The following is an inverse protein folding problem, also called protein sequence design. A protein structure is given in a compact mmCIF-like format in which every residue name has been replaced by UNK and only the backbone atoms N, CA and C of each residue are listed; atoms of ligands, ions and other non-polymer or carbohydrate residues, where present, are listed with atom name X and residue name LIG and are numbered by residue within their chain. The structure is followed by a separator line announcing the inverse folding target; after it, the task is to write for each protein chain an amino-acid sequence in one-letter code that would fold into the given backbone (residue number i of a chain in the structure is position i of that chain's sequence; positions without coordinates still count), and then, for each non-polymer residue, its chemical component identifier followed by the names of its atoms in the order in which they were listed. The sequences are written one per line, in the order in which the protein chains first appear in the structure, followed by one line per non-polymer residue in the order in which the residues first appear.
data_IF_008880614068
#
_entry.id   IF_008880614068
#
_cell.length_a   1.000
_cell.length_b   1.000
_cell.length_c   1.000
_cell.angle_alpha   90.00
_cell.angle_beta   90.00
_cell.angle_gamma   90.00
#
_symmetry.space_group_name_H-M   'P 1'
#
loop_
_entity.id
_entity.type
_entity.pdbx_description
1 polymer ?
#
# COMPACT_ATOMS: atom_id res chain seq x y z
N UNK A 1 -10.41 -13.87 -0.46
CA UNK A 1 -11.25 -14.49 -0.88
C UNK A 1 -11.08 -15.17 -1.72
N UNK A 2 -10.83 -16.52 -1.90
CA UNK A 2 -10.86 -17.90 -3.01
C UNK A 2 -11.32 -18.13 -3.92
N UNK A 3 -12.45 -17.62 -4.42
CA UNK A 3 -13.56 -18.11 -4.72
C UNK A 3 -14.26 -17.28 -6.34
N UNK A 4 -13.29 -15.97 -6.36
CA UNK A 4 -14.15 -15.23 -8.17
C UNK A 4 -13.15 -16.07 -9.15
N UNK A 5 -11.86 -16.83 -8.91
CA UNK A 5 -11.12 -16.89 -10.36
C UNK A 5 -11.94 -17.88 -11.22
N UNK A 6 -13.23 -19.06 -10.99
CA UNK A 6 -13.55 -19.76 -11.51
C UNK A 6 -15.00 -19.88 -12.33
N UNK A 7 -14.92 -18.24 -12.84
CA UNK A 7 -15.84 -18.05 -13.41
C UNK A 7 -15.52 -17.61 -14.72
N UNK A 8 -14.20 -17.46 -15.09
CA UNK A 8 -13.47 -16.67 -16.94
C UNK A 8 -13.58 -17.89 -17.32
N UNK A 9 -13.59 -19.29 -17.19
CA UNK A 9 -13.68 -20.05 -18.06
C UNK A 9 -14.73 -20.23 -19.16
N UNK A 10 -15.70 -19.77 -18.58
CA UNK A 10 -17.19 -20.02 -19.26
C UNK A 10 -17.91 -18.48 -19.97
N UNK A 11 -16.97 -17.57 -20.15
CA UNK A 11 -17.29 -16.58 -21.30
C UNK A 11 -16.92 -16.64 -22.69
N UNK A 12 -15.73 -18.24 -22.85
CA UNK A 12 -14.75 -17.92 -23.90
C UNK A 12 -15.99 -18.90 -25.56
N UNK A 13 -16.75 -19.38 -25.07
CA UNK A 13 -17.98 -19.99 -26.67
C UNK A 13 -18.69 -18.85 -26.77
N UNK A 14 -18.97 -17.36 -26.59
CA UNK A 14 -20.30 -16.69 -27.35
C UNK A 14 -19.46 -15.28 -27.64
N UNK A 15 -18.68 -15.00 -28.26
CA UNK A 15 -18.29 -13.75 -29.04
C UNK A 15 -18.72 -14.13 -30.70
N UNK A 16 -19.98 -13.16 -30.72
CA UNK A 16 -20.71 -13.66 -32.26
C UNK A 16 -19.41 -12.89 -32.95
N UNK A 17 -19.07 -13.29 -34.13
CA UNK A 17 -18.12 -12.60 -35.30
C UNK A 17 -18.38 -11.37 -35.91
N UNK A 18 -18.43 -10.14 -34.65
CA UNK A 18 -18.85 -8.94 -35.05
C UNK A 18 -17.38 -8.01 -35.70
N UNK A 19 -17.15 -8.51 -36.81
CA UNK A 19 -16.43 -7.56 -37.82
C UNK A 19 -16.62 -6.30 -38.00
N UNK A 20 -14.96 -5.38 -37.07
CA UNK A 20 -15.14 -4.15 -37.44
C UNK A 20 -16.02 -3.55 -36.47
N UNK A 21 -15.77 -3.55 -34.71
CA UNK A 21 -15.67 -2.02 -34.28
C UNK A 21 -14.70 -2.69 -33.14
N UNK A 22 -13.50 -1.40 -33.25
CA UNK A 22 -12.24 -1.88 -32.26
C UNK A 22 -12.99 -1.81 -31.04
N UNK A 23 -11.84 -2.48 -30.42
CA UNK A 23 -12.34 -3.45 -29.14
C UNK A 23 -11.99 -1.66 -28.47
N UNK A 24 -13.20 -1.29 -27.25
CA UNK A 24 -13.00 -0.04 -26.44
C UNK A 24 -12.22 -0.71 -25.11
N UNK A 25 -11.20 0.14 -24.71
CA UNK A 25 -10.96 0.23 -23.00
C UNK A 25 -11.75 0.18 -22.07
N UNK A 26 -12.82 0.55 -22.04
CA UNK A 26 -13.71 0.17 -21.20
C UNK A 26 -14.52 -1.38 -20.97
N UNK A 27 -14.52 -2.22 -22.64
CA UNK A 27 -15.31 -3.13 -22.38
C UNK A 27 -14.17 -4.45 -21.67
N UNK A 28 -12.31 -4.29 -22.14
CA UNK A 28 -11.31 -4.56 -21.17
C UNK A 28 -11.50 -4.54 -20.04
N UNK A 29 -11.42 -3.48 -19.19
CA UNK A 29 -11.53 -3.18 -18.31
C UNK A 29 -12.77 -3.39 -17.01
N UNK A 30 -13.88 -4.10 -18.06
CA UNK A 30 -15.06 -4.11 -17.42
C UNK A 30 -14.73 -6.14 -17.25
N UNK A 31 -14.33 -6.62 -18.41
CA UNK A 31 -14.28 -8.03 -18.47
C UNK A 31 -13.03 -8.29 -17.64
N UNK A 32 -12.08 -8.19 -17.70
CA UNK A 32 -10.23 -8.47 -16.92
C UNK A 32 -10.33 -7.64 -15.74
N UNK A 33 -10.31 -6.11 -15.52
CA UNK A 33 -10.28 -5.56 -14.60
C UNK A 33 -11.05 -4.85 -13.33
N UNK A 34 -12.09 -5.63 -13.58
CA UNK A 34 -13.44 -5.40 -12.60
C UNK A 34 -12.75 -5.22 -10.79
N UNK A 35 -12.15 -5.70 -10.39
CA UNK A 35 -11.59 -5.54 -8.95
C UNK A 35 -9.90 -4.86 -9.26
N UNK A 36 -9.65 -4.36 -10.22
CA UNK A 36 -8.76 -3.47 -9.88
C UNK A 36 -9.04 -1.79 -8.89
N UNK A 37 -9.79 -1.50 -9.35
CA UNK A 37 -10.19 -0.35 -8.44
C UNK A 37 -10.29 -0.20 -7.14
N UNK A 38 -10.72 -1.64 -6.97
CA UNK A 38 -11.06 -1.87 -5.12
C UNK A 38 -9.61 -2.49 -4.43
N UNK A 39 -8.82 -3.23 -5.42
CA UNK A 39 -7.51 -3.59 -5.14
C UNK A 39 -6.38 -1.75 -5.02
N UNK A 40 -6.63 -0.84 -5.81
CA UNK A 40 -5.70 0.05 -5.36
C UNK A 40 -5.99 1.02 -4.20
N UNK A 41 -7.66 0.52 -3.77
CA UNK A 41 -8.38 1.70 -2.83
C UNK A 41 -8.06 0.88 -1.76
N UNK A 42 -7.80 -0.50 -1.51
CA UNK A 42 -7.40 -1.47 -0.33
C UNK A 42 -5.88 -1.02 -0.23
N UNK A 43 -4.84 -0.62 -1.24
CA UNK A 43 -3.70 -0.17 -1.11
C UNK A 43 -3.65 1.25 -0.09
N UNK A 44 -4.27 2.22 -0.89
CA UNK A 44 -4.48 3.49 -0.40
C UNK A 44 -4.92 3.42 1.05
N UNK A 45 -6.28 2.64 1.48
CA UNK A 45 -6.55 2.56 2.63
C UNK A 45 -5.48 1.62 3.76
N UNK A 46 -4.39 0.52 3.27
CA UNK A 46 -3.30 0.33 3.72
C UNK A 46 -2.55 1.45 4.29
N UNK A 47 -2.02 2.70 3.82
CA UNK A 47 -0.85 3.63 3.13
C UNK A 47 -1.41 4.52 4.46
N UNK A 48 -2.59 4.48 4.50
CA UNK A 48 -3.54 5.66 5.80
C UNK A 48 -3.43 5.20 6.73
N UNK A 49 -3.12 3.65 7.21
CA UNK A 49 -2.99 3.36 8.09
C UNK A 49 -1.32 3.23 8.59
N UNK A 50 -0.15 3.29 8.19
CA UNK A 50 0.84 3.19 8.68
C UNK A 50 1.13 4.06 9.58
N UNK A 51 1.07 5.30 9.49
CA UNK A 51 1.26 5.90 11.18
C UNK A 51 0.67 4.86 12.36
N UNK A 52 -0.55 4.30 12.31
CA UNK A 52 -0.72 3.59 13.33
C UNK A 52 -0.39 2.67 13.60
N UNK A 53 0.39 2.28 12.95
CA UNK A 53 1.13 0.92 12.85
C UNK A 53 2.31 1.21 13.32
N UNK A 54 3.03 2.09 12.46
CA UNK A 54 4.45 2.36 12.62
C UNK A 54 4.90 3.21 14.09
N UNK A 55 4.03 3.96 14.45
CA UNK A 55 3.72 5.27 15.53
C UNK A 55 3.50 4.62 16.87
N UNK A 56 3.09 2.97 17.17
CA UNK A 56 2.24 2.59 18.21
C UNK A 56 3.85 3.20 19.84
N UNK A 57 4.49 3.26 19.23
CA UNK A 57 5.60 3.23 20.54
C UNK A 57 6.02 4.55 20.81
N UNK A 58 5.27 5.32 19.74
CA UNK A 58 5.01 7.00 19.92
C UNK A 58 4.66 7.44 21.10
N UNK A 59 3.06 6.92 21.49
CA UNK A 59 1.94 7.16 22.14
C UNK A 59 2.95 7.03 23.77
N UNK A 60 3.05 5.72 24.01
CA UNK A 60 3.72 5.91 25.23
C UNK A 60 5.32 6.37 25.43
N UNK A 61 5.99 6.69 24.73
CA UNK A 61 7.06 7.87 24.92
C UNK A 61 6.65 9.46 24.98
N UNK A 62 5.05 9.31 25.00
CA UNK A 62 5.03 10.87 24.61
C UNK A 62 4.18 10.84 26.35
N UNK A 63 3.68 9.90 26.68
CA UNK A 63 3.47 9.98 28.17
C UNK A 63 4.16 10.01 29.11
N UNK A 64 5.27 9.33 28.99
CA UNK A 64 6.64 9.30 29.42
C UNK A 64 7.26 10.70 29.45
N UNK A 65 7.39 11.25 28.37
CA UNK A 65 7.80 12.57 28.26
C UNK A 65 7.11 13.94 29.10
N UNK A 66 5.59 13.64 29.51
CA UNK A 66 4.77 14.76 29.95
C UNK A 66 5.11 13.82 31.26
N UNK A 67 5.34 13.00 31.92
CA UNK A 67 5.80 12.73 33.03
C UNK A 67 6.85 12.84 33.65
N UNK A 68 7.50 12.89 32.70
CA UNK A 68 9.39 13.08 33.41
C UNK A 68 8.98 15.09 33.51
N UNK A 69 8.83 15.60 32.35
CA UNK A 69 8.22 16.94 32.54
C UNK A 69 7.14 17.61 33.51
N UNK A 70 6.34 16.97 33.92
CA UNK A 70 5.65 17.43 35.31
C UNK A 70 6.84 16.95 36.51
N UNK A 71 7.25 15.83 36.56
CA UNK A 71 8.37 15.66 37.53
C UNK A 71 9.36 17.12 37.45
N UNK A 72 9.73 17.40 36.57
CA UNK A 72 10.53 18.38 36.99
C UNK A 72 10.09 19.86 37.15
N UNK A 73 9.01 19.95 36.73
CA UNK A 73 8.20 21.24 37.43
C UNK A 73 7.92 21.08 38.51
N UNK A 74 7.34 20.07 39.36
CA UNK A 74 7.18 19.84 40.41
C UNK A 74 8.67 20.42 41.03
N UNK A 75 9.86 19.82 40.96
CA UNK A 75 10.95 19.85 41.31
C UNK A 75 11.39 21.58 41.71
N UNK A 76 10.89 21.51 40.65
CA UNK A 76 11.33 23.52 40.50
C UNK A 76 10.65 24.02 41.35
N UNK A 77 9.28 24.05 41.45
CA UNK A 77 8.25 24.65 42.31
C UNK A 77 8.16 24.37 43.91
N UNK A 78 8.66 22.97 44.22
CA UNK A 78 8.89 22.84 45.82
C UNK A 78 10.24 23.14 45.95
N UNK A 79 11.40 23.73 45.25
CA UNK A 79 12.39 24.62 45.34
C UNK A 79 13.38 23.02 45.99
N UNK A 80 13.39 21.71 45.34
CA UNK A 80 14.19 20.93 45.20
C UNK A 80 15.87 21.10 45.00
N UNK A 81 16.64 20.20 46.41
CA UNK A 81 17.96 20.15 46.14
C UNK A 81 18.74 20.51 44.65
N UNK A 82 19.78 21.06 44.60
CA UNK A 82 20.46 21.09 43.32
C UNK A 82 20.46 19.77 42.16
N UNK A 83 21.07 18.81 43.26
CA UNK A 83 20.80 17.33 42.81
C UNK A 83 20.11 16.69 42.20
N UNK A 84 18.59 16.91 42.98
CA UNK A 84 17.01 16.36 42.19
C UNK A 84 16.93 16.76 41.22
N UNK A 85 17.23 17.88 41.17
CA UNK A 85 16.78 19.20 39.81
C UNK A 85 17.73 18.56 39.11
N UNK A 86 18.80 18.50 38.94
CA UNK A 86 19.74 17.94 37.46
C UNK A 86 19.21 16.67 37.07
N UNK A 87 19.47 15.89 37.98
CA UNK A 87 18.60 14.44 37.94
C UNK A 87 17.35 14.51 36.90
N UNK A 88 16.07 15.36 37.87
CA UNK A 88 14.90 15.75 37.23
C UNK A 88 15.03 15.72 35.40
N UNK A 89 15.93 16.86 35.62
CA UNK A 89 16.07 17.77 34.17
C UNK A 89 17.04 16.68 33.21
N UNK A 90 17.75 16.02 33.71
CA UNK A 90 18.74 14.69 32.65
C UNK A 90 17.34 13.73 32.14
N UNK A 91 16.33 13.30 32.83
CA UNK A 91 15.57 12.34 32.79
C UNK A 91 14.34 13.37 31.81
N UNK A 92 14.28 14.21 32.28
CA UNK A 92 13.51 15.26 31.10
C UNK A 92 13.67 15.65 29.53
N UNK A 93 15.20 15.73 29.53
CA UNK A 93 15.81 16.20 28.49
C UNK A 93 16.15 14.69 27.54
N UNK A 94 16.92 13.84 28.51
CA UNK A 94 16.58 12.09 27.58
C UNK A 94 15.25 11.42 26.96
N UNK A 95 13.83 11.48 27.93
CA UNK A 95 12.68 11.18 27.62
C UNK A 95 12.40 12.17 25.95
N UNK A 96 12.60 13.51 26.33
CA UNK A 96 11.95 14.10 24.94
C UNK A 96 13.47 14.21 23.99
N UNK A 97 14.10 13.90 23.90
CA UNK A 97 15.20 13.06 23.00
C UNK A 97 14.53 11.89 21.80
N UNK A 98 14.01 10.98 23.04
CA UNK A 98 13.77 9.83 22.50
C UNK A 98 12.52 9.99 22.06
N UNK A 99 11.52 10.68 22.71
CA UNK A 99 10.28 10.77 21.79
C UNK A 99 10.51 11.81 20.65
N UNK A 100 11.48 12.63 20.37
CA UNK A 100 11.74 13.16 18.93
C UNK A 100 12.30 12.08 18.31
N UNK A 101 13.30 11.58 18.57
CA UNK A 101 13.81 10.49 18.06
C UNK A 101 13.12 9.47 17.00
N UNK A 102 11.90 8.65 17.99
CA UNK A 102 10.77 7.91 17.48
C UNK A 102 9.57 8.64 16.77
N UNK A 103 9.49 9.94 17.00
CA UNK A 103 8.69 10.68 15.73
C UNK A 103 9.60 10.57 14.34
N UNK A 104 10.48 10.94 14.03
CA UNK A 104 11.39 10.99 13.40
C UNK A 104 11.29 9.92 12.42
N UNK A 105 12.06 9.16 12.98
CA UNK A 105 12.11 7.38 12.20
C UNK A 105 10.43 7.27 12.13
N UNK A 106 9.37 7.24 12.71
CA UNK A 106 7.98 6.38 12.24
C UNK A 106 8.03 7.86 10.98
N UNK A 107 7.76 9.48 11.17
CA UNK A 107 7.84 9.85 9.75
C UNK A 107 8.35 9.20 8.70
N UNK A 108 9.56 9.09 8.73
CA UNK A 108 10.59 8.51 7.70
C UNK A 108 9.95 7.54 6.98
N UNK A 109 10.13 6.27 8.16
CA UNK A 109 9.65 5.30 7.77
C UNK A 109 7.92 5.27 7.32
N UNK A 110 7.17 5.77 7.41
CA UNK A 110 6.15 5.75 6.96
C UNK A 110 6.42 6.19 5.41
N UNK A 111 6.69 7.42 5.20
CA UNK A 111 6.89 8.33 4.10
C UNK A 111 7.95 7.02 2.91
N UNK A 112 8.36 6.36 3.54
CA UNK A 112 9.38 5.30 2.34
C UNK A 112 8.51 4.57 1.92
N UNK A 113 7.66 3.98 2.61
CA UNK A 113 6.76 3.06 2.48
C UNK A 113 5.45 3.35 1.65
N UNK A 114 5.11 4.70 1.88
CA UNK A 114 4.32 5.22 1.28
C UNK A 114 5.04 5.89 -0.02
N UNK A 115 6.09 5.74 -0.18
CA UNK A 115 6.81 6.17 -2.23
C UNK A 115 6.77 5.20 -2.19
N UNK A 116 6.89 4.47 -1.86
CA UNK A 116 7.80 2.99 -2.35
C UNK A 116 6.36 2.29 -2.79
N UNK A 117 5.45 2.30 -2.01
CA UNK A 117 3.76 1.53 -2.59
C UNK A 117 3.58 2.54 -3.57
N UNK A 118 3.56 3.70 -3.16
CA UNK A 118 3.07 4.29 -4.88
C UNK A 118 3.99 4.51 -6.23
N UNK A 119 4.91 4.68 -5.86
CA UNK A 119 5.55 3.82 -7.20
C UNK A 119 5.23 2.26 -7.61
N UNK A 120 5.19 1.22 -7.03
CA UNK A 120 4.48 -0.08 -7.23
C UNK A 120 3.35 0.06 -7.97
N UNK A 121 2.30 1.08 -7.34
CA UNK A 121 0.94 1.49 -7.90
C UNK A 121 0.81 1.76 -9.54
N UNK A 122 2.18 2.96 -9.68
CA UNK A 122 2.48 3.11 -11.54
C UNK A 122 3.02 2.00 -11.94
N UNK A 123 3.66 1.13 -11.86
CA UNK A 123 4.07 0.18 -12.46
C UNK A 123 2.90 -0.62 -12.62
N UNK A 124 2.08 -1.17 -11.85
CA UNK A 124 1.06 -2.12 -11.86
C UNK A 124 0.18 -1.25 -12.58
N UNK A 125 0.16 0.18 -12.82
CA UNK A 125 -1.15 1.17 -13.78
C UNK A 125 -0.20 0.85 -14.84
N UNK A 126 0.84 0.95 -15.21
CA UNK A 126 1.39 0.77 -16.46
C UNK A 126 1.69 -1.14 -17.17
N UNK A 127 2.00 -1.74 -16.42
CA UNK A 127 1.52 -3.23 -16.67
C UNK A 127 0.54 -3.41 -17.08
N UNK A 128 -0.90 -2.75 -16.63
CA UNK A 128 -2.23 -3.43 -16.84
C UNK A 128 -2.34 -2.15 -18.62
N UNK A 129 -1.94 -1.24 -18.16
CA UNK A 129 -2.40 -0.46 -19.84
C UNK A 129 -1.27 -1.22 -20.86
N UNK A 130 0.02 -2.40 -20.59
CA UNK A 130 0.54 -2.84 -21.42
C UNK A 130 -0.79 -3.99 -22.24
N UNK A 131 -0.91 -5.15 -21.15
CA UNK A 131 -1.73 -5.92 -20.84
C UNK A 131 -3.00 -5.75 -21.50
N UNK A 132 -3.82 -4.24 -21.16
CA UNK A 132 -4.97 -3.87 -22.34
C UNK A 132 -4.73 -4.00 -24.00
N UNK A 133 -3.44 -3.31 -23.56
CA UNK A 133 -3.51 -3.14 -25.07
C UNK A 133 -3.29 -4.70 -25.99
N UNK A 134 -2.82 -5.42 -25.64
CA UNK A 134 -2.31 -6.80 -25.58
C UNK A 134 -3.77 -7.46 -26.05
N UNK A 135 -4.63 -7.43 -25.15
CA UNK A 135 -5.77 -8.11 -25.13
C UNK A 135 -6.91 -7.19 -26.16
N UNK A 136 -6.63 -5.93 -26.68
CA UNK A 136 -7.22 -5.30 -27.45
C UNK A 136 -6.27 -5.52 -28.86
N UNK A 137 -5.27 -5.92 -28.78
CA UNK A 137 -4.77 -6.36 -30.27
C UNK A 137 -5.39 -7.82 -30.72
N UNK A 138 -5.60 -8.73 -29.63
CA UNK A 138 -6.00 -10.10 -30.02
C UNK A 138 -7.28 -9.86 -30.77
N UNK A 139 -8.23 -9.24 -29.47
CA UNK A 139 -9.44 -9.08 -29.91
C UNK A 139 -9.86 -8.37 -31.17
N UNK A 140 -9.21 -7.73 -31.80
CA UNK A 140 -9.10 -7.34 -33.30
C UNK A 140 -8.68 -8.07 -33.89
N UNK A 141 -8.52 -9.01 -33.97
CA UNK A 141 -7.18 -9.90 -35.05
C UNK A 141 -6.13 -9.28 -35.35
N UNK A 142 -5.02 -8.14 -34.58
CA UNK A 142 -4.43 -7.89 -35.19
C UNK A 142 -2.79 -8.08 -34.66
N UNK A 143 -2.85 -9.31 -33.66
CA UNK A 143 -1.75 -10.56 -33.55
C UNK A 143 -2.06 -11.36 -34.05
N UNK A 144 -0.98 -12.46 -34.09
CA UNK A 144 -1.14 -13.97 -34.29
C UNK A 144 -1.29 -15.10 -33.31
N UNK A 145 -1.28 -14.78 -32.21
CA UNK A 145 -1.62 -15.69 -31.36
C UNK A 145 -2.70 -16.64 -31.44
N UNK A 146 -2.68 -18.26 -31.13
CA UNK A 146 -3.84 -18.79 -30.81
C UNK A 146 -4.76 -18.39 -29.60
N UNK A 147 -5.82 -19.02 -29.25
CA UNK A 147 -6.73 -18.86 -28.32
C UNK A 147 -6.21 -19.32 -26.69
N UNK A 148 -5.35 -20.36 -27.22
CA UNK A 148 -4.78 -20.78 -26.19
C UNK A 148 -3.23 -20.13 -25.47
N UNK A 149 -2.92 -19.54 -26.67
CA UNK A 149 -1.95 -18.53 -26.10
C UNK A 149 -2.13 -17.45 -25.54
N UNK A 150 -3.03 -16.71 -26.25
CA UNK A 150 -3.41 -15.37 -25.34
C UNK A 150 -4.63 -15.50 -24.06
N UNK A 151 -5.28 -17.00 -23.88
CA UNK A 151 -5.52 -17.09 -22.52
C UNK A 151 -4.67 -17.50 -21.74
N UNK A 152 -3.42 -18.25 -21.98
CA UNK A 152 -2.57 -18.15 -20.70
C UNK A 152 -1.94 -17.18 -21.08
N UNK A 153 -1.62 -16.14 -22.00
CA UNK A 153 -0.79 -14.72 -21.78
C UNK A 153 -1.57 -13.77 -20.93
N UNK A 154 -3.33 -13.98 -21.26
CA UNK A 154 -4.04 -12.47 -20.19
C UNK A 154 -3.45 -13.06 -18.96
N UNK A 155 -3.91 -15.11 -18.50
CA UNK A 155 -3.84 -15.45 -17.28
C UNK A 155 -2.82 -14.95 -16.31
N UNK A 156 -1.69 -15.05 -16.92
CA UNK A 156 -0.24 -14.47 -16.43
C UNK A 156 0.05 -13.28 -16.01
N UNK A 157 -0.54 -12.78 -17.42
CA UNK A 157 -0.91 -10.78 -16.93
C UNK A 157 -1.45 -10.76 -15.50
N UNK A 158 -2.86 -10.91 -15.20
CA UNK A 158 -3.68 -11.20 -14.42
C UNK A 158 -3.30 -11.72 -12.92
N UNK A 159 -2.42 -12.75 -13.02
CA UNK A 159 -1.34 -13.15 -11.92
C UNK A 159 -0.63 -12.07 -11.40
N UNK A 160 0.06 -12.23 -12.91
CA UNK A 160 1.34 -10.70 -11.96
C UNK A 160 0.98 -9.38 -11.19
N UNK A 161 0.15 -9.26 -12.14
CA UNK A 161 -0.66 -7.75 -11.22
C UNK A 161 -1.54 -8.03 -9.79
N UNK A 162 -2.17 -9.22 -9.63
CA UNK A 162 -2.52 -9.33 -8.52
C UNK A 162 -1.35 -9.76 -7.04
N UNK A 163 -0.04 -10.43 -8.13
CA UNK A 163 0.97 -10.57 -7.15
C UNK A 163 1.65 -9.34 -6.50
N UNK A 164 1.69 -8.45 -7.61
CA UNK A 164 2.17 -7.03 -7.27
C UNK A 164 1.44 -6.48 -6.32
N UNK A 165 0.23 -6.54 -6.41
CA UNK A 165 -1.03 -5.84 -5.38
C UNK A 165 -0.42 -6.86 -4.16
N UNK A 166 -0.83 -7.86 -3.86
CA UNK A 166 -0.57 -8.48 -2.77
C UNK A 166 1.03 -8.26 -1.74
N UNK A 167 2.30 -8.25 -2.58
CA UNK A 167 3.38 -7.57 -2.34
C UNK A 167 3.43 -6.65 -1.80
N UNK A 168 2.59 -5.61 -2.13
CA UNK A 168 2.06 -4.52 -1.99
C UNK A 168 1.67 -4.17 -0.28
N UNK A 169 0.63 -5.00 -0.35
CA UNK A 169 -0.23 -5.11 0.83
C UNK A 169 0.54 -5.46 2.12
N UNK A 170 1.29 -7.16 1.75
CA UNK A 170 2.20 -7.25 2.67
C UNK A 170 3.50 -6.32 3.21
N UNK A 171 3.86 -5.52 2.56
CA UNK A 171 4.79 -4.74 2.89
C UNK A 171 4.27 -3.28 3.93
N UNK A 172 3.04 -2.81 3.40
CA UNK A 172 2.56 -2.14 4.45
C UNK A 172 1.50 -2.28 5.67
N UNK A 173 1.28 -3.99 6.00
CA UNK A 173 1.33 -4.49 6.83
C UNK A 173 2.25 -5.35 7.84
N UNK A 174 3.42 -5.21 7.70
CA UNK A 174 4.53 -5.92 8.17
C UNK A 174 4.13 -4.80 9.44
N UNK A 175 4.22 -5.42 10.52
CA UNK A 175 5.10 -5.09 12.07
C UNK A 175 6.38 -5.71 12.34
#
# INVERSE_FOLDING_TARGET
MRKIITLILLFVVLLPSQVLAATSTSTVDKLFFESYKDQVKEVKDAQKKLNDILCTNVKALTEKSKTSTTKYNNAVKSKASKEVLAKAKAERDLDKKTLNSAKATCSTKAKELKKKSDSALKEIAAYKAKTVTSIKNHLDGKDKLTENDFSESVYQSLSEIESKFDAILESLSAD
#
